data_IF_181527523647
#
_entry.id   IF_181527523647
#
_cell.length_a   1.000
_cell.length_b   1.000
_cell.length_c   1.000
_cell.angle_alpha   90.00
_cell.angle_beta   90.00
_cell.angle_gamma   90.00
#
_symmetry.space_group_name_H-M   'P 1'
#
loop_
_entity.id
_entity.type
_entity.pdbx_description
1 polymer ?
2 non-polymer ?
3 non-polymer ?
4 non-polymer ?
5 non-polymer ?
6 water ?
#
# COMPACT_ATOMS: atom_id res chain seq x y z
N UNK A 20 29.46 -6.05 -14.68
CA UNK A 20 28.59 -7.18 -14.35
C UNK A 20 27.25 -7.14 -15.06
N UNK A 21 26.75 -5.95 -15.37
CA UNK A 21 25.47 -5.86 -16.05
C UNK A 21 25.60 -6.24 -17.52
N UNK A 22 26.33 -7.33 -17.73
CA UNK A 22 26.20 -8.20 -18.89
C UNK A 22 24.83 -8.84 -18.82
N UNK A 23 24.29 -8.92 -17.60
CA UNK A 23 22.88 -9.18 -17.40
C UNK A 23 22.09 -8.00 -17.95
N UNK A 24 20.93 -8.29 -18.52
CA UNK A 24 20.19 -7.28 -19.25
C UNK A 24 19.23 -6.50 -18.34
N UNK A 25 19.18 -5.19 -18.53
CA UNK A 25 18.25 -4.33 -17.80
C UNK A 25 17.20 -3.77 -18.75
N UNK A 26 15.93 -3.96 -18.40
CA UNK A 26 14.85 -3.40 -19.19
C UNK A 26 14.21 -2.22 -18.47
N UNK A 27 14.31 -1.04 -19.10
CA UNK A 27 13.67 0.15 -18.54
C UNK A 27 12.29 0.32 -19.14
N UNK A 28 11.28 0.03 -18.34
CA UNK A 28 9.90 0.03 -18.81
C UNK A 28 9.22 1.38 -18.55
N UNK A 29 8.80 2.03 -19.62
CA UNK A 29 8.24 3.37 -19.54
C UNK A 29 6.86 3.45 -20.17
N UNK A 30 5.83 3.68 -19.35
CA UNK A 30 4.46 3.86 -19.83
C UNK A 30 4.23 5.30 -20.25
N UNK A 31 3.67 5.49 -21.44
CA UNK A 31 3.52 6.83 -22.01
C UNK A 31 2.12 7.12 -22.51
N UNK A 32 1.60 8.27 -22.13
CA UNK A 32 0.44 8.86 -22.79
C UNK A 32 0.74 10.32 -22.98
N UNK A 33 0.76 10.73 -24.24
CA UNK A 33 1.16 12.07 -24.62
C UNK A 33 2.47 12.51 -23.95
N UNK A 34 3.50 11.68 -24.10
CA UNK A 34 4.84 12.04 -23.62
C UNK A 34 5.78 12.22 -24.80
N UNK A 35 5.98 13.47 -25.17
CA UNK A 35 6.55 13.85 -26.48
C UNK A 35 7.97 14.43 -26.41
N UNK A 36 8.00 15.64 -25.86
CA UNK A 36 9.18 16.48 -25.84
C UNK A 36 10.17 15.88 -24.89
N UNK A 37 9.65 15.09 -23.94
CA UNK A 37 10.46 14.54 -22.87
C UNK A 37 11.39 13.43 -23.34
N UNK A 38 10.97 12.69 -24.36
CA UNK A 38 11.71 11.53 -24.85
C UNK A 38 13.18 11.81 -25.14
N UNK A 39 13.46 12.94 -25.79
CA UNK A 39 14.83 13.26 -26.16
C UNK A 39 15.70 13.44 -24.91
N UNK A 40 15.20 14.20 -23.95
CA UNK A 40 15.87 14.35 -22.67
C UNK A 40 15.93 13.05 -21.91
N UNK A 41 14.83 12.34 -21.93
CA UNK A 41 14.69 11.08 -21.19
C UNK A 41 15.75 10.07 -21.65
N UNK A 42 15.71 9.71 -22.93
CA UNK A 42 16.61 8.69 -23.48
C UNK A 42 18.07 9.11 -23.32
N UNK A 43 18.35 10.38 -23.54
CA UNK A 43 19.70 10.92 -23.41
C UNK A 43 20.27 10.67 -22.02
N UNK A 44 19.51 11.05 -21.00
CA UNK A 44 19.96 10.91 -19.62
C UNK A 44 20.04 9.45 -19.20
N UNK A 45 19.10 8.64 -19.68
CA UNK A 45 19.10 7.21 -19.41
C UNK A 45 20.35 6.54 -19.96
N UNK A 46 20.65 6.80 -21.23
CA UNK A 46 21.80 6.20 -21.89
C UNK A 46 23.10 6.54 -21.17
N UNK A 47 23.24 7.80 -20.79
CA UNK A 47 24.44 8.27 -20.09
C UNK A 47 24.56 7.64 -18.71
N UNK A 48 23.43 7.50 -18.02
CA UNK A 48 23.41 6.84 -16.72
C UNK A 48 23.79 5.37 -16.85
N UNK A 49 23.24 4.70 -17.86
CA UNK A 49 23.49 3.29 -18.08
C UNK A 49 24.56 3.04 -19.15
N UNK A 50 25.50 3.97 -19.24
CA UNK A 50 26.54 3.94 -20.27
C UNK A 50 27.30 2.63 -20.40
N UNK A 51 27.20 2.00 -21.56
CA UNK A 51 27.96 0.81 -21.86
C UNK A 51 27.37 -0.47 -21.30
N UNK A 52 26.33 -0.34 -20.49
CA UNK A 52 25.67 -1.49 -19.91
C UNK A 52 24.70 -2.11 -20.91
N UNK A 53 24.39 -3.39 -20.72
CA UNK A 53 23.41 -4.06 -21.55
C UNK A 53 22.01 -3.69 -21.11
N UNK A 54 21.41 -2.70 -21.77
CA UNK A 54 20.07 -2.26 -21.41
C UNK A 54 19.17 -2.06 -22.62
N UNK A 55 17.87 -2.11 -22.38
CA UNK A 55 16.88 -1.77 -23.39
C UNK A 55 15.86 -0.81 -22.77
N UNK A 56 15.24 0.01 -23.61
CA UNK A 56 14.10 0.82 -23.18
C UNK A 56 12.83 0.25 -23.81
N UNK A 57 11.81 0.03 -22.98
CA UNK A 57 10.56 -0.53 -23.47
C UNK A 57 9.42 0.44 -23.26
N UNK A 58 9.02 1.12 -24.34
CA UNK A 58 7.95 2.10 -24.29
C UNK A 58 6.59 1.46 -24.54
N UNK A 59 5.65 1.69 -23.63
CA UNK A 59 4.30 1.17 -23.80
C UNK A 59 3.30 2.33 -23.90
N UNK A 60 2.82 2.57 -25.11
CA UNK A 60 1.92 3.69 -25.38
C UNK A 60 0.55 3.15 -25.81
N UNK A 61 -0.50 3.79 -25.30
CA UNK A 61 -1.85 3.33 -25.58
C UNK A 61 -2.49 4.09 -26.73
N UNK A 62 -1.85 4.04 -27.90
CA UNK A 62 -2.33 4.75 -29.08
C UNK A 62 -2.55 6.23 -28.77
N UNK A 63 -1.46 6.90 -28.42
CA UNK A 63 -1.53 8.31 -28.08
C UNK A 63 -2.08 9.13 -29.24
N UNK A 64 -2.95 10.13 -28.94
CA UNK A 64 -3.40 11.15 -29.91
C UNK A 64 -2.17 11.95 -30.36
N UNK A 65 -1.17 11.77 -29.52
CA UNK A 65 0.19 12.19 -29.61
C UNK A 65 1.02 11.43 -30.65
N UNK A 66 2.00 12.10 -31.20
CA UNK A 66 2.80 11.47 -32.18
C UNK A 66 3.46 10.25 -31.57
N UNK A 67 4.03 10.39 -30.39
CA UNK A 67 4.88 9.30 -29.90
C UNK A 67 4.00 8.21 -29.32
N UNK A 68 4.02 7.08 -29.99
CA UNK A 68 5.11 6.29 -30.44
C UNK A 68 6.18 6.92 -31.32
N UNK A 69 5.79 7.78 -32.24
CA UNK A 69 6.57 7.99 -33.43
C UNK A 69 7.91 8.48 -33.03
N UNK A 70 7.95 9.43 -32.12
CA UNK A 70 9.19 10.05 -31.76
C UNK A 70 10.07 8.96 -31.20
N UNK A 71 9.45 7.98 -30.57
CA UNK A 71 10.21 6.90 -29.97
C UNK A 71 10.97 6.11 -30.99
N UNK A 72 10.32 5.75 -32.07
CA UNK A 72 10.95 4.90 -33.06
C UNK A 72 12.13 5.65 -33.61
N UNK A 73 11.96 6.94 -33.77
CA UNK A 73 12.93 7.76 -34.46
C UNK A 73 14.22 7.74 -33.67
N UNK A 74 14.08 7.79 -32.34
CA UNK A 74 15.24 7.72 -31.45
C UNK A 74 15.74 6.28 -31.33
N UNK A 75 14.97 5.34 -31.85
CA UNK A 75 15.39 3.95 -31.95
C UNK A 75 16.61 3.84 -32.86
N UNK A 76 16.81 4.86 -33.69
CA UNK A 76 17.99 4.96 -34.53
C UNK A 76 19.25 5.16 -33.68
N UNK A 77 19.09 5.83 -32.54
CA UNK A 77 20.23 6.13 -31.68
C UNK A 77 20.15 5.35 -30.35
N UNK A 78 18.95 4.97 -29.94
CA UNK A 78 18.77 4.30 -28.66
C UNK A 78 18.10 2.93 -28.82
N UNK A 79 18.49 1.96 -27.96
CA UNK A 79 17.86 0.64 -28.01
C UNK A 79 16.44 0.67 -27.48
N UNK A 80 15.51 1.07 -28.34
CA UNK A 80 14.12 1.27 -27.93
C UNK A 80 13.17 0.28 -28.58
N UNK A 81 12.39 -0.40 -27.75
CA UNK A 81 11.31 -1.23 -28.24
C UNK A 81 9.98 -0.54 -27.97
N UNK A 82 9.19 -0.34 -29.02
CA UNK A 82 7.95 0.40 -28.90
C UNK A 82 6.72 -0.50 -29.00
N UNK A 83 5.88 -0.46 -27.97
CA UNK A 83 4.62 -1.19 -27.99
C UNK A 83 3.45 -0.22 -28.01
N UNK A 84 2.69 -0.23 -29.08
CA UNK A 84 1.47 0.56 -29.12
C UNK A 84 0.26 -0.36 -28.99
N UNK A 85 -0.57 -0.01 -27.77
CA UNK A 85 -1.78 -0.81 -27.74
C UNK A 85 -2.99 0.10 -27.88
N UNK A 86 -3.96 -0.48 -28.73
CA UNK A 86 -5.11 0.30 -29.18
C UNK A 86 -6.36 -0.14 -28.46
N UNK A 87 -6.28 -1.37 -27.97
CA UNK A 87 -7.40 -2.03 -27.33
C UNK A 87 -7.46 -1.82 -25.83
N UNK A 88 -6.38 -1.31 -25.25
CA UNK A 88 -6.26 -1.28 -23.81
C UNK A 88 -5.78 0.05 -23.35
N UNK A 89 -6.21 0.48 -22.18
CA UNK A 89 -5.70 1.70 -21.57
C UNK A 89 -5.47 1.51 -20.08
N UNK A 90 -4.66 2.37 -19.48
CA UNK A 90 -4.41 2.25 -18.05
C UNK A 90 -2.93 2.14 -17.73
N UNK A 91 -2.49 2.86 -16.70
CA UNK A 91 -1.08 2.91 -16.33
C UNK A 91 -0.52 1.56 -15.89
N UNK A 92 -1.15 0.96 -14.88
CA UNK A 92 -0.71 -0.33 -14.37
C UNK A 92 -0.78 -1.39 -15.46
N UNK A 93 -1.82 -1.32 -16.28
CA UNK A 93 -2.00 -2.25 -17.40
C UNK A 93 -0.80 -2.18 -18.36
N UNK A 94 -0.30 -0.98 -18.59
CA UNK A 94 0.84 -0.77 -19.47
C UNK A 94 2.10 -1.41 -18.90
N UNK A 95 2.30 -1.26 -17.59
CA UNK A 95 3.46 -1.82 -16.93
C UNK A 95 3.42 -3.35 -16.98
N UNK A 96 2.24 -3.92 -16.77
CA UNK A 96 2.05 -5.37 -16.93
C UNK A 96 2.50 -5.80 -18.33
N UNK A 97 2.08 -5.03 -19.32
CA UNK A 97 2.45 -5.27 -20.71
C UNK A 97 3.96 -5.15 -20.89
N UNK A 98 4.56 -4.20 -20.19
CA UNK A 98 6.00 -4.01 -20.22
C UNK A 98 6.73 -5.22 -19.71
N UNK A 99 6.26 -5.79 -18.60
CA UNK A 99 6.84 -7.00 -18.04
C UNK A 99 6.82 -8.14 -19.05
N UNK A 100 5.72 -8.24 -19.79
CA UNK A 100 5.55 -9.28 -20.81
C UNK A 100 6.53 -9.09 -21.96
N UNK A 101 6.65 -7.85 -22.42
CA UNK A 101 7.42 -7.52 -23.61
C UNK A 101 8.93 -7.39 -23.34
N UNK A 102 9.28 -7.12 -22.09
CA UNK A 102 10.69 -6.95 -21.72
C UNK A 102 11.44 -8.28 -21.76
N UNK A 103 12.74 -8.22 -22.07
CA UNK A 103 13.54 -9.42 -22.14
C UNK A 103 14.71 -9.42 -21.16
N UNK A 104 14.77 -8.42 -20.29
CA UNK A 104 15.86 -8.29 -19.35
C UNK A 104 15.81 -9.21 -18.15
N UNK A 105 16.89 -9.24 -17.38
CA UNK A 105 16.94 -10.00 -16.13
C UNK A 105 16.45 -9.13 -14.98
N UNK A 106 16.66 -7.83 -15.13
CA UNK A 106 16.20 -6.85 -14.15
C UNK A 106 15.29 -5.83 -14.82
N UNK A 107 14.15 -5.57 -14.20
CA UNK A 107 13.21 -4.58 -14.71
C UNK A 107 13.36 -3.28 -13.95
N UNK A 108 13.32 -2.16 -14.67
CA UNK A 108 13.26 -0.85 -14.04
C UNK A 108 12.02 -0.11 -14.53
N UNK A 109 11.17 0.30 -13.61
CA UNK A 109 9.94 1.01 -13.95
C UNK A 109 10.05 2.49 -13.59
N UNK A 110 9.65 3.37 -14.51
CA UNK A 110 9.74 4.80 -14.28
C UNK A 110 8.82 5.62 -15.20
N UNK A 111 8.57 6.87 -14.81
CA UNK A 111 7.77 7.79 -15.61
C UNK A 111 8.62 8.43 -16.69
N UNK A 112 7.98 9.09 -17.65
CA UNK A 112 8.68 9.62 -18.83
C UNK A 112 8.97 11.12 -18.74
N UNK A 113 8.43 11.80 -17.86
CA UNK A 113 8.45 13.26 -17.70
C UNK A 113 9.64 13.80 -16.93
N UNK A 114 10.56 12.92 -16.58
CA UNK A 114 11.79 13.27 -15.86
C UNK A 114 11.57 13.65 -14.40
N UNK A 115 10.37 13.42 -13.87
CA UNK A 115 10.15 13.56 -12.44
C UNK A 115 10.93 12.45 -11.74
N UNK A 116 11.01 11.29 -12.38
CA UNK A 116 11.94 10.24 -11.98
C UNK A 116 13.26 10.42 -12.70
N UNK A 117 14.33 10.76 -11.96
CA UNK A 117 15.64 10.99 -12.59
C UNK A 117 16.32 9.69 -13.02
N UNK A 118 16.66 9.58 -14.31
CA UNK A 118 17.40 8.40 -14.80
C UNK A 118 18.74 8.21 -14.10
N UNK A 119 19.24 9.27 -13.46
CA UNK A 119 20.57 9.24 -12.84
C UNK A 119 20.65 8.38 -11.58
N UNK A 120 19.51 8.01 -11.01
CA UNK A 120 19.53 7.17 -9.81
C UNK A 120 19.26 5.71 -10.13
N UNK A 121 18.88 5.43 -11.37
CA UNK A 121 18.74 4.05 -11.84
C UNK A 121 19.95 3.16 -11.51
N UNK A 122 21.19 3.68 -11.64
CA UNK A 122 22.33 2.86 -11.21
C UNK A 122 22.27 2.42 -9.75
N UNK A 123 21.77 3.28 -8.86
CA UNK A 123 21.67 2.92 -7.44
C UNK A 123 20.61 1.85 -7.23
N UNK A 124 19.54 1.92 -8.01
CA UNK A 124 18.48 0.91 -7.95
C UNK A 124 19.00 -0.46 -8.35
N UNK A 125 19.64 -0.55 -9.51
CA UNK A 125 20.12 -1.83 -10.00
C UNK A 125 21.28 -2.35 -9.15
N UNK A 126 22.02 -1.44 -8.52
CA UNK A 126 23.11 -1.82 -7.63
C UNK A 126 22.57 -2.53 -6.41
N UNK A 127 21.47 -2.02 -5.88
CA UNK A 127 20.79 -2.65 -4.74
C UNK A 127 20.34 -4.06 -5.11
N UNK A 128 19.85 -4.22 -6.33
CA UNK A 128 19.41 -5.52 -6.83
C UNK A 128 20.58 -6.51 -6.93
N UNK A 129 21.73 -6.03 -7.40
CA UNK A 129 22.90 -6.90 -7.53
C UNK A 129 23.41 -7.29 -6.15
N UNK A 130 23.31 -6.36 -5.20
CA UNK A 130 23.77 -6.60 -3.83
C UNK A 130 22.92 -7.61 -3.06
N UNK A 131 21.79 -8.00 -3.62
CA UNK A 131 21.00 -9.07 -3.02
C UNK A 131 19.52 -8.79 -2.81
N UNK A 132 19.07 -7.57 -3.06
CA UNK A 132 17.65 -7.26 -2.93
C UNK A 132 16.87 -7.78 -4.14
N UNK A 133 15.62 -8.15 -3.91
CA UNK A 133 14.74 -8.59 -4.99
C UNK A 133 14.02 -7.39 -5.58
N UNK A 134 13.70 -6.43 -4.71
CA UNK A 134 13.04 -5.20 -5.12
C UNK A 134 13.81 -4.01 -4.54
N UNK A 135 14.07 -3.02 -5.38
CA UNK A 135 14.68 -1.78 -4.93
C UNK A 135 13.75 -0.61 -5.27
N UNK A 136 13.22 0.03 -4.24
CA UNK A 136 12.22 1.06 -4.42
C UNK A 136 12.81 2.46 -4.43
N UNK A 137 12.53 3.22 -5.49
CA UNK A 137 12.86 4.64 -5.50
C UNK A 137 11.89 5.33 -4.58
N UNK A 138 12.40 5.83 -3.45
CA UNK A 138 11.53 6.31 -2.38
C UNK A 138 11.74 7.77 -2.00
N UNK A 139 10.63 8.52 -1.94
CA UNK A 139 10.65 9.93 -1.56
C UNK A 139 10.72 10.13 -0.05
N UNK A 140 10.52 9.07 0.73
CA UNK A 140 10.19 9.25 2.15
C UNK A 140 11.11 8.52 3.13
N UNK A 141 12.12 7.82 2.64
CA UNK A 141 13.16 7.28 3.50
C UNK A 141 14.16 8.40 3.73
N UNK A 142 15.09 8.22 4.67
CA UNK A 142 16.11 9.23 4.95
C UNK A 142 16.91 9.55 3.69
N UNK A 143 16.94 10.83 3.34
CA UNK A 143 17.61 11.27 2.13
C UNK A 143 16.61 11.64 1.04
N UNK A 144 15.47 10.97 1.05
CA UNK A 144 14.43 11.23 0.05
C UNK A 144 13.86 12.62 0.16
N UNK A 145 13.54 13.22 -0.99
CA UNK A 145 12.96 14.55 -1.03
C UNK A 145 11.90 14.68 -2.11
N UNK A 146 11.09 15.74 -1.99
CA UNK A 146 10.20 16.10 -3.06
C UNK A 146 10.36 17.58 -3.36
N UNK A 147 10.28 17.95 -4.63
CA UNK A 147 10.64 19.29 -5.07
C UNK A 147 9.42 20.18 -5.28
N UNK A 148 9.41 21.33 -4.62
CA UNK A 148 8.35 22.33 -4.76
C UNK A 148 6.94 21.77 -4.54
N UNK A 149 6.77 21.00 -3.47
CA UNK A 149 5.46 20.51 -3.09
C UNK A 149 4.87 21.37 -1.98
N UNK A 150 3.60 21.78 -2.14
CA UNK A 150 2.88 22.42 -1.03
C UNK A 150 2.78 21.46 0.14
N UNK A 151 2.79 21.96 1.37
CA UNK A 151 2.76 21.11 2.56
C UNK A 151 1.52 20.22 2.56
N UNK A 152 0.39 20.79 2.13
CA UNK A 152 -0.87 20.06 2.09
C UNK A 152 -0.78 18.80 1.24
N UNK A 153 -0.22 18.92 0.04
CA UNK A 153 -0.13 17.79 -0.87
C UNK A 153 0.79 16.72 -0.30
N UNK A 154 1.81 17.15 0.43
CA UNK A 154 2.72 16.20 1.07
C UNK A 154 2.01 15.42 2.17
N UNK A 155 1.10 16.10 2.89
CA UNK A 155 0.34 15.45 3.97
C UNK A 155 -0.60 14.41 3.37
N UNK A 156 -1.36 14.82 2.36
CA UNK A 156 -2.29 13.92 1.68
C UNK A 156 -1.56 12.66 1.21
N UNK A 157 -0.33 12.85 0.74
CA UNK A 157 0.47 11.75 0.23
C UNK A 157 0.86 10.77 1.33
N UNK A 158 1.47 11.28 2.39
CA UNK A 158 1.92 10.44 3.49
C UNK A 158 0.71 9.90 4.26
N UNK A 159 -0.37 10.66 4.26
CA UNK A 159 -1.61 10.23 4.87
C UNK A 159 -2.23 9.06 4.14
N UNK A 160 -2.27 9.14 2.81
CA UNK A 160 -2.77 8.04 2.00
C UNK A 160 -1.89 6.81 2.17
N UNK A 161 -0.58 7.04 2.23
CA UNK A 161 0.38 5.95 2.43
C UNK A 161 0.20 5.29 3.80
N UNK A 162 -0.04 6.10 4.82
CA UNK A 162 -0.26 5.56 6.16
C UNK A 162 -1.41 4.56 6.18
N UNK A 163 -2.50 4.90 5.49
CA UNK A 163 -3.68 4.04 5.42
C UNK A 163 -3.31 2.67 4.85
N UNK A 164 -2.48 2.66 3.82
CA UNK A 164 -2.03 1.41 3.21
C UNK A 164 -1.16 0.59 4.12
N UNK A 165 -0.23 1.25 4.82
CA UNK A 165 0.70 0.57 5.70
C UNK A 165 0.00 -0.08 6.91
N UNK A 166 -1.06 0.55 7.37
CA UNK A 166 -1.81 0.02 8.51
C UNK A 166 -2.78 -1.08 8.07
N UNK A 167 -3.44 -0.87 6.94
CA UNK A 167 -4.42 -1.83 6.43
C UNK A 167 -3.77 -3.10 5.87
N UNK A 168 -2.52 -2.97 5.45
CA UNK A 168 -1.80 -4.09 4.86
C UNK A 168 -0.49 -4.31 5.60
N UNK A 169 -0.52 -5.13 6.66
CA UNK A 169 0.65 -5.33 7.52
C UNK A 169 1.90 -5.77 6.76
N UNK A 170 1.74 -6.42 5.62
CA UNK A 170 2.88 -6.88 4.83
C UNK A 170 3.77 -5.72 4.38
N UNK A 171 3.19 -4.54 4.18
CA UNK A 171 3.97 -3.37 3.77
C UNK A 171 4.06 -2.32 4.86
N UNK A 172 3.88 -2.76 6.11
CA UNK A 172 3.90 -1.86 7.27
C UNK A 172 5.14 -0.97 7.31
N UNK A 173 6.28 -1.54 6.95
CA UNK A 173 7.55 -0.85 7.12
C UNK A 173 8.07 -0.20 5.82
N UNK A 174 7.25 -0.22 4.77
CA UNK A 174 7.60 0.45 3.52
C UNK A 174 7.17 1.91 3.54
N UNK A 175 8.12 2.82 3.36
CA UNK A 175 7.82 4.26 3.48
C UNK A 175 7.12 4.83 2.24
N UNK A 176 7.47 4.32 1.06
CA UNK A 176 6.87 4.82 -0.18
C UNK A 176 6.37 3.66 -1.05
N UNK A 177 5.34 2.94 -0.59
CA UNK A 177 4.86 1.76 -1.33
C UNK A 177 4.01 2.12 -2.55
N UNK A 178 3.80 3.41 -2.80
CA UNK A 178 3.01 3.85 -3.94
C UNK A 178 3.87 4.43 -5.06
N UNK A 179 5.19 4.37 -4.88
CA UNK A 179 6.15 4.90 -5.84
C UNK A 179 5.98 4.31 -7.24
N UNK A 180 6.19 5.13 -8.26
CA UNK A 180 6.11 4.66 -9.64
C UNK A 180 7.49 4.36 -10.18
N UNK A 181 8.49 4.40 -9.30
CA UNK A 181 9.89 4.31 -9.68
C UNK A 181 10.58 3.21 -8.88
N UNK A 182 10.85 2.07 -9.52
CA UNK A 182 11.41 0.93 -8.82
C UNK A 182 12.12 -0.04 -9.76
N UNK A 183 12.93 -0.93 -9.17
CA UNK A 183 13.57 -2.00 -9.92
C UNK A 183 13.27 -3.34 -9.26
N UNK A 184 13.25 -4.41 -10.05
CA UNK A 184 13.06 -5.74 -9.51
C UNK A 184 13.65 -6.82 -10.42
N UNK A 185 14.10 -7.91 -9.80
CA UNK A 185 14.49 -9.08 -10.55
C UNK A 185 13.25 -9.63 -11.24
N UNK A 186 13.42 -10.16 -12.44
CA UNK A 186 12.29 -10.67 -13.21
C UNK A 186 11.57 -11.78 -12.46
N UNK A 187 12.31 -12.51 -11.63
CA UNK A 187 11.75 -13.61 -10.85
C UNK A 187 10.60 -13.16 -9.95
N UNK A 188 10.64 -11.92 -9.49
CA UNK A 188 9.62 -11.41 -8.56
C UNK A 188 8.21 -11.49 -9.15
N UNK A 189 8.08 -11.23 -10.44
CA UNK A 189 6.75 -11.15 -11.06
C UNK A 189 6.45 -12.19 -12.12
N UNK A 190 7.34 -13.15 -12.33
CA UNK A 190 7.06 -14.17 -13.31
C UNK A 190 6.27 -15.30 -12.70
N UNK A 191 5.18 -15.67 -13.35
CA UNK A 191 4.30 -16.67 -12.80
C UNK A 191 3.29 -16.06 -11.84
N UNK A 192 3.34 -14.74 -11.71
CA UNK A 192 2.44 -14.02 -10.80
C UNK A 192 1.38 -13.23 -11.57
N UNK A 193 0.11 -13.44 -11.22
CA UNK A 193 -0.97 -12.69 -11.83
C UNK A 193 -1.17 -11.36 -11.11
N UNK A 194 -0.87 -10.27 -11.81
CA UNK A 194 -1.05 -8.93 -11.26
C UNK A 194 -2.31 -8.28 -11.80
N UNK A 195 -3.04 -7.61 -10.92
CA UNK A 195 -4.29 -6.96 -11.30
C UNK A 195 -4.04 -5.71 -12.13
N UNK A 196 -4.58 -5.68 -13.37
CA UNK A 196 -4.38 -4.58 -14.31
C UNK A 196 -5.07 -3.27 -13.91
N UNK A 197 -6.06 -3.33 -13.03
CA UNK A 197 -6.79 -2.13 -12.63
C UNK A 197 -5.94 -1.23 -11.74
N UNK A 198 -5.96 0.07 -12.04
CA UNK A 198 -5.36 1.05 -11.16
C UNK A 198 -4.11 1.72 -11.66
N UNK A 199 -3.30 2.21 -10.72
CA UNK A 199 -2.10 2.97 -11.04
C UNK A 199 -0.91 2.48 -10.21
N UNK A 200 -1.17 2.13 -8.96
CA UNK A 200 -0.11 1.74 -8.04
C UNK A 200 0.28 0.27 -8.25
N UNK A 201 1.03 0.02 -9.31
CA UNK A 201 1.45 -1.32 -9.64
C UNK A 201 2.43 -1.88 -8.59
N UNK A 202 3.22 -1.00 -7.98
CA UNK A 202 4.19 -1.44 -6.97
C UNK A 202 3.50 -2.08 -5.77
N UNK A 203 2.34 -1.56 -5.43
CA UNK A 203 1.60 -2.10 -4.29
C UNK A 203 1.11 -3.51 -4.60
N UNK A 204 0.64 -3.73 -5.82
CA UNK A 204 0.29 -5.06 -6.30
C UNK A 204 1.48 -6.02 -6.17
N UNK A 205 2.67 -5.54 -6.53
CA UNK A 205 3.86 -6.37 -6.50
C UNK A 205 4.31 -6.67 -5.07
N UNK A 206 4.26 -5.66 -4.20
CA UNK A 206 4.67 -5.85 -2.81
C UNK A 206 3.79 -6.87 -2.10
N UNK A 207 2.53 -6.96 -2.52
CA UNK A 207 1.60 -7.91 -1.93
C UNK A 207 1.65 -9.28 -2.60
N UNK A 208 1.68 -9.30 -3.93
CA UNK A 208 1.53 -10.56 -4.67
C UNK A 208 2.83 -11.14 -5.23
N UNK A 209 3.90 -10.36 -5.24
CA UNK A 209 5.15 -10.80 -5.82
C UNK A 209 5.93 -11.78 -4.97
N UNK A 210 6.92 -12.42 -5.59
CA UNK A 210 7.78 -13.37 -4.87
C UNK A 210 9.12 -12.72 -4.53
N UNK A 211 9.34 -12.48 -3.24
CA UNK A 211 10.57 -11.84 -2.80
C UNK A 211 10.86 -12.06 -1.32
N UNK A 212 12.11 -11.86 -0.93
CA UNK A 212 12.52 -12.01 0.46
C UNK A 212 13.20 -10.76 0.99
N UNK A 213 13.61 -9.88 0.09
CA UNK A 213 14.28 -8.64 0.51
C UNK A 213 13.93 -7.44 -0.36
N UNK A 214 13.41 -6.41 0.29
CA UNK A 214 13.13 -5.13 -0.36
C UNK A 214 13.94 -4.03 0.31
N UNK A 215 14.53 -3.14 -0.48
CA UNK A 215 15.13 -1.94 0.07
C UNK A 215 14.51 -0.71 -0.58
N UNK A 216 14.63 0.40 0.12
CA UNK A 216 14.19 1.68 -0.41
C UNK A 216 15.41 2.54 -0.63
N UNK A 217 15.46 3.18 -1.80
CA UNK A 217 16.59 4.01 -2.17
C UNK A 217 16.11 5.45 -2.32
N UNK A 218 16.71 6.38 -1.56
CA UNK A 218 16.27 7.77 -1.57
C UNK A 218 16.55 8.47 -2.89
N UNK A 219 15.64 9.33 -3.31
CA UNK A 219 15.85 10.16 -4.50
C UNK A 219 15.01 11.42 -4.39
N UNK A 220 15.17 12.33 -5.35
CA UNK A 220 14.39 13.55 -5.38
C UNK A 220 13.34 13.49 -6.48
N UNK A 221 12.07 13.55 -6.08
CA UNK A 221 10.96 13.58 -7.03
C UNK A 221 10.92 14.97 -7.64
N UNK A 222 11.46 15.10 -8.86
CA UNK A 222 11.71 16.39 -9.45
C UNK A 222 10.53 17.07 -10.11
N UNK A 223 10.80 18.25 -10.69
CA UNK A 223 9.80 19.01 -11.41
C UNK A 223 9.51 18.34 -12.75
N UNK A 224 8.25 18.24 -13.12
CA UNK A 224 7.94 17.82 -14.47
C UNK A 224 8.40 18.92 -15.35
N UNK A 225 9.03 18.58 -16.46
CA UNK A 225 9.55 19.62 -17.34
C UNK A 225 8.59 20.08 -18.41
N UNK A 226 8.00 19.16 -19.17
CA UNK A 226 7.16 19.57 -20.28
C UNK A 226 6.01 18.65 -20.50
N UNK A 227 4.92 19.19 -20.99
CA UNK A 227 3.72 18.39 -21.21
C UNK A 227 2.69 18.57 -20.11
N UNK A 228 1.37 17.88 -20.26
CA UNK A 228 0.29 17.94 -19.27
C UNK A 228 0.55 16.90 -18.17
N UNK A 229 -0.25 16.93 -17.12
CA UNK A 229 -0.35 15.83 -16.17
C UNK A 229 -1.65 15.08 -16.44
N UNK A 230 -1.53 13.76 -16.46
CA UNK A 230 -2.61 12.88 -16.79
C UNK A 230 -3.27 12.16 -15.61
N UNK A 231 -2.71 12.28 -14.41
CA UNK A 231 -3.23 11.55 -13.27
C UNK A 231 -3.57 12.36 -12.05
N UNK A 232 -3.08 13.60 -12.09
CA UNK A 232 -3.37 14.46 -10.96
C UNK A 232 -4.54 15.35 -11.25
N UNK A 233 -5.62 15.22 -10.49
CA UNK A 233 -5.83 14.13 -9.57
C UNK A 233 -6.98 13.22 -9.97
N UNK A 234 -6.64 12.00 -10.33
CA UNK A 234 -7.63 11.00 -10.64
C UNK A 234 -7.25 9.71 -9.94
N UNK A 235 -6.62 9.78 -8.78
CA UNK A 235 -6.07 8.55 -8.18
C UNK A 235 -6.60 8.09 -6.81
N UNK A 236 -7.14 9.01 -6.01
CA UNK A 236 -7.41 8.73 -4.61
C UNK A 236 -8.47 7.69 -4.34
N UNK A 237 -9.61 7.77 -4.98
CA UNK A 237 -10.64 6.81 -4.61
C UNK A 237 -10.41 5.45 -5.28
N UNK A 238 -9.65 5.46 -6.36
CA UNK A 238 -9.14 4.26 -6.96
C UNK A 238 -8.18 3.60 -6.02
N UNK A 239 -7.37 4.40 -5.34
CA UNK A 239 -6.38 3.91 -4.44
C UNK A 239 -7.03 3.18 -3.28
N UNK A 240 -8.09 3.74 -2.76
CA UNK A 240 -8.79 3.13 -1.64
C UNK A 240 -9.46 1.81 -2.03
N UNK A 241 -10.03 1.77 -3.23
CA UNK A 241 -10.63 0.51 -3.71
C UNK A 241 -9.53 -0.51 -3.97
N UNK A 242 -8.35 -0.03 -4.35
CA UNK A 242 -7.21 -0.92 -4.54
C UNK A 242 -6.79 -1.54 -3.21
N UNK A 243 -6.72 -0.72 -2.16
CA UNK A 243 -6.40 -1.20 -0.82
C UNK A 243 -7.37 -2.30 -0.39
N UNK A 244 -8.65 -2.08 -0.63
CA UNK A 244 -9.68 -3.04 -0.26
C UNK A 244 -9.50 -4.38 -0.98
N UNK A 245 -9.19 -4.33 -2.27
CA UNK A 245 -8.94 -5.56 -3.03
C UNK A 245 -7.79 -6.34 -2.43
N UNK A 246 -6.75 -5.62 -2.01
CA UNK A 246 -5.57 -6.24 -1.46
C UNK A 246 -5.82 -6.76 -0.04
N UNK A 247 -6.67 -6.08 0.71
CA UNK A 247 -7.07 -6.56 2.03
C UNK A 247 -7.81 -7.89 1.91
N UNK A 248 -8.71 -7.98 0.93
CA UNK A 248 -9.39 -9.23 0.60
C UNK A 248 -8.38 -10.32 0.32
N UNK A 249 -7.49 -10.03 -0.64
CA UNK A 249 -6.47 -10.97 -1.07
C UNK A 249 -5.61 -11.47 0.09
N UNK A 250 -5.28 -10.58 1.02
CA UNK A 250 -4.42 -10.92 2.15
C UNK A 250 -5.18 -11.63 3.28
N UNK A 251 -6.50 -11.70 3.17
CA UNK A 251 -7.30 -12.33 4.21
C UNK A 251 -7.63 -11.39 5.36
N UNK A 252 -7.31 -10.10 5.20
CA UNK A 252 -7.60 -9.12 6.23
C UNK A 252 -9.09 -8.88 6.38
N UNK A 253 -9.82 -8.86 5.26
CA UNK A 253 -11.28 -8.70 5.34
C UNK A 253 -11.90 -9.87 6.10
N UNK A 254 -11.41 -11.07 5.81
CA UNK A 254 -11.87 -12.26 6.52
C UNK A 254 -11.66 -12.14 8.03
N UNK A 255 -10.48 -11.67 8.43
CA UNK A 255 -10.18 -11.49 9.84
C UNK A 255 -11.08 -10.44 10.48
N UNK A 256 -11.36 -9.37 9.73
CA UNK A 256 -12.19 -8.28 10.24
C UNK A 256 -13.64 -8.74 10.47
N UNK A 257 -14.13 -9.59 9.59
CA UNK A 257 -15.47 -10.15 9.74
C UNK A 257 -15.55 -11.07 10.96
N UNK A 258 -14.55 -11.94 11.12
CA UNK A 258 -14.51 -12.83 12.28
C UNK A 258 -14.39 -12.03 13.59
N UNK A 259 -13.58 -10.98 13.56
CA UNK A 259 -13.40 -10.13 14.73
C UNK A 259 -14.72 -9.46 15.13
N UNK A 260 -15.49 -9.04 14.13
CA UNK A 260 -16.80 -8.41 14.36
C UNK A 260 -17.78 -9.39 14.99
N UNK A 261 -17.75 -10.63 14.49
CA UNK A 261 -18.63 -11.68 14.97
C UNK A 261 -18.34 -12.00 16.43
N UNK A 262 -17.05 -12.10 16.76
CA UNK A 262 -16.63 -12.29 18.14
C UNK A 262 -17.07 -11.10 19.00
N UNK A 263 -16.87 -9.89 18.49
CA UNK A 263 -17.24 -8.67 19.18
C UNK A 263 -18.71 -8.60 19.50
N UNK A 264 -19.54 -9.12 18.60
CA UNK A 264 -20.97 -9.20 18.81
C UNK A 264 -21.28 -10.15 19.97
N UNK A 265 -20.63 -11.30 19.96
CA UNK A 265 -20.83 -12.31 21.01
C UNK A 265 -20.46 -11.72 22.37
N UNK A 266 -19.44 -10.88 22.38
CA UNK A 266 -18.99 -10.22 23.59
C UNK A 266 -20.03 -9.28 24.18
N UNK A 267 -20.76 -8.58 23.32
CA UNK A 267 -21.82 -7.70 23.77
C UNK A 267 -22.91 -8.51 24.47
N UNK A 268 -23.25 -9.66 23.90
CA UNK A 268 -24.25 -10.55 24.48
C UNK A 268 -23.80 -11.13 25.81
N UNK A 269 -22.54 -11.59 25.86
CA UNK A 269 -21.97 -12.13 27.09
C UNK A 269 -21.98 -11.08 28.19
N UNK A 270 -21.66 -9.84 27.83
CA UNK A 270 -21.63 -8.74 28.79
C UNK A 270 -22.99 -8.50 29.42
N UNK A 271 -24.02 -8.39 28.59
CA UNK A 271 -25.37 -8.18 29.07
C UNK A 271 -25.88 -9.41 29.83
N UNK A 272 -25.43 -10.58 29.39
CA UNK A 272 -25.83 -11.84 30.01
C UNK A 272 -25.41 -11.96 31.46
N UNK A 273 -24.12 -11.76 31.73
CA UNK A 273 -23.62 -11.83 33.09
C UNK A 273 -24.15 -10.68 33.94
N UNK A 274 -24.38 -9.53 33.31
CA UNK A 274 -24.91 -8.37 34.01
C UNK A 274 -26.28 -8.71 34.60
N UNK A 275 -27.11 -9.39 33.81
CA UNK A 275 -28.41 -9.83 34.27
C UNK A 275 -28.29 -10.90 35.35
N UNK A 276 -27.39 -11.86 35.12
CA UNK A 276 -27.21 -12.96 36.06
C UNK A 276 -26.76 -12.47 37.42
N UNK A 277 -25.85 -11.50 37.42
CA UNK A 277 -25.26 -11.02 38.66
C UNK A 277 -26.25 -10.22 39.52
N UNK A 278 -27.02 -9.34 38.89
CA UNK A 278 -27.94 -8.47 39.63
C UNK A 278 -29.12 -9.25 40.21
N UNK A 279 -29.45 -10.38 39.59
CA UNK A 279 -30.56 -11.20 40.07
C UNK A 279 -30.08 -12.21 41.11
N UNK A 280 -28.79 -12.15 41.43
CA UNK A 280 -28.20 -13.00 42.46
C UNK A 280 -27.87 -12.18 43.71
N UNK A 281 -28.34 -10.93 43.73
CA UNK A 281 -28.16 -10.07 44.88
C UNK A 281 -26.93 -9.20 44.82
N UNK A 282 -26.44 -8.93 43.61
CA UNK A 282 -25.29 -8.06 43.42
C UNK A 282 -25.72 -6.73 42.82
N UNK A 283 -25.39 -5.62 43.50
CA UNK A 283 -25.77 -4.26 43.05
C UNK A 283 -25.33 -3.97 41.62
N UNK A 284 -26.18 -3.27 40.88
CA UNK A 284 -25.96 -2.94 39.48
C UNK A 284 -24.58 -2.37 39.17
N UNK A 285 -24.16 -1.37 39.95
CA UNK A 285 -22.92 -0.67 39.67
C UNK A 285 -21.70 -1.39 40.26
N UNK A 286 -21.92 -2.58 40.79
CA UNK A 286 -20.82 -3.46 41.19
C UNK A 286 -20.74 -4.62 40.19
N UNK A 287 -21.89 -5.05 39.72
CA UNK A 287 -21.99 -6.18 38.80
C UNK A 287 -21.44 -5.87 37.41
N UNK A 288 -21.43 -4.59 37.05
CA UNK A 288 -20.97 -4.17 35.73
C UNK A 288 -19.52 -4.56 35.51
N UNK A 289 -18.72 -4.54 36.58
CA UNK A 289 -17.28 -4.78 36.49
C UNK A 289 -16.95 -6.23 36.12
N UNK A 290 -17.47 -7.23 36.87
CA UNK A 290 -17.14 -8.59 36.43
C UNK A 290 -17.75 -8.92 35.07
N UNK A 291 -18.92 -8.35 34.78
CA UNK A 291 -19.61 -8.61 33.53
C UNK A 291 -18.80 -8.20 32.32
N UNK A 292 -18.25 -6.98 32.34
CA UNK A 292 -17.46 -6.50 31.23
C UNK A 292 -16.13 -7.24 31.12
N UNK A 293 -15.50 -7.53 32.25
CA UNK A 293 -14.23 -8.23 32.23
C UNK A 293 -14.39 -9.65 31.67
N UNK A 294 -15.53 -10.27 31.97
CA UNK A 294 -15.81 -11.59 31.41
C UNK A 294 -16.03 -11.50 29.90
N UNK A 295 -16.64 -10.42 29.44
CA UNK A 295 -16.86 -10.22 28.01
C UNK A 295 -15.54 -10.04 27.27
N UNK A 296 -14.60 -9.33 27.91
CA UNK A 296 -13.27 -9.16 27.34
C UNK A 296 -12.55 -10.50 27.24
N UNK A 297 -12.62 -11.28 28.32
CA UNK A 297 -12.03 -12.61 28.35
C UNK A 297 -12.65 -13.50 27.27
N UNK A 298 -13.97 -13.42 27.14
CA UNK A 298 -14.67 -14.13 26.08
C UNK A 298 -14.15 -13.72 24.71
N UNK A 299 -14.05 -12.41 24.49
CA UNK A 299 -13.58 -11.90 23.20
C UNK A 299 -12.15 -12.29 22.89
N UNK A 300 -11.28 -12.28 23.89
CA UNK A 300 -9.90 -12.68 23.66
C UNK A 300 -9.83 -14.15 23.25
N UNK A 301 -10.60 -14.99 23.93
CA UNK A 301 -10.56 -16.43 23.73
C UNK A 301 -10.89 -16.83 22.28
N UNK A 302 -12.01 -16.34 21.77
CA UNK A 302 -12.43 -16.70 20.42
C UNK A 302 -11.51 -16.10 19.36
N UNK A 303 -11.00 -14.90 19.62
CA UNK A 303 -10.09 -14.27 18.68
C UNK A 303 -8.74 -14.99 18.62
N UNK A 304 -8.33 -15.57 19.73
CA UNK A 304 -7.05 -16.27 19.81
C UNK A 304 -7.11 -17.64 19.14
N UNK A 305 -8.25 -18.30 19.21
CA UNK A 305 -8.39 -19.64 18.64
C UNK A 305 -9.12 -19.66 17.29
N UNK A 306 -9.59 -18.51 16.83
CA UNK A 306 -10.30 -18.45 15.55
C UNK A 306 -9.74 -17.33 14.67
N UNK A 307 -10.05 -16.09 15.03
CA UNK A 307 -9.68 -14.93 14.21
C UNK A 307 -8.19 -14.83 13.90
N UNK A 308 -7.34 -14.96 14.92
CA UNK A 308 -5.90 -14.77 14.74
C UNK A 308 -5.11 -16.04 15.08
N UNK A 309 -5.76 -17.19 14.97
CA UNK A 309 -5.17 -18.46 15.39
C UNK A 309 -3.83 -18.75 14.72
N UNK A 310 -3.69 -18.33 13.47
CA UNK A 310 -2.49 -18.64 12.68
C UNK A 310 -1.32 -17.70 12.97
N UNK A 311 -1.55 -16.64 13.73
CA UNK A 311 -0.47 -15.70 14.00
C UNK A 311 -0.29 -15.42 15.50
N UNK A 312 -0.45 -16.47 16.30
CA UNK A 312 -0.17 -16.39 17.73
C UNK A 312 1.34 -16.47 18.00
N UNK A 313 1.83 -15.58 18.85
CA UNK A 313 3.24 -15.55 19.21
C UNK A 313 3.40 -15.34 20.71
N UNK A 314 4.50 -15.82 21.27
CA UNK A 314 4.82 -15.59 22.66
C UNK A 314 3.84 -16.18 23.66
N UNK A 315 3.87 -15.65 24.88
CA UNK A 315 2.98 -16.12 25.94
C UNK A 315 1.54 -15.77 25.67
N UNK A 316 0.61 -16.64 26.10
CA UNK A 316 -0.79 -16.34 25.94
C UNK A 316 -1.19 -15.21 26.90
N UNK A 317 -0.51 -15.12 28.04
CA UNK A 317 -0.79 -14.06 29.00
C UNK A 317 -0.38 -12.70 28.46
N UNK A 318 0.73 -12.65 27.72
CA UNK A 318 1.18 -11.40 27.11
C UNK A 318 0.17 -10.91 26.08
N UNK A 319 -0.42 -11.84 25.33
CA UNK A 319 -1.47 -11.49 24.37
C UNK A 319 -2.74 -11.03 25.10
N UNK A 320 -3.06 -11.69 26.21
CA UNK A 320 -4.25 -11.32 26.98
C UNK A 320 -4.14 -9.88 27.47
N UNK A 321 -2.95 -9.49 27.90
CA UNK A 321 -2.72 -8.15 28.41
C UNK A 321 -2.83 -7.10 27.29
N UNK A 322 -2.21 -7.38 26.15
CA UNK A 322 -2.29 -6.49 25.00
C UNK A 322 -3.72 -6.35 24.51
N UNK A 323 -4.49 -7.43 24.61
CA UNK A 323 -5.89 -7.41 24.21
C UNK A 323 -6.70 -6.45 25.09
N UNK A 324 -6.34 -6.39 26.37
CA UNK A 324 -7.02 -5.47 27.29
C UNK A 324 -6.72 -4.02 26.92
N UNK A 325 -5.50 -3.75 26.51
CA UNK A 325 -5.10 -2.43 26.03
C UNK A 325 -5.96 -1.99 24.85
N UNK A 326 -6.09 -2.87 23.86
CA UNK A 326 -6.91 -2.60 22.69
C UNK A 326 -8.37 -2.37 23.07
N UNK A 327 -8.89 -3.20 23.97
CA UNK A 327 -10.27 -3.08 24.40
C UNK A 327 -10.54 -1.75 25.09
N UNK A 328 -9.59 -1.33 25.92
CA UNK A 328 -9.71 -0.06 26.62
C UNK A 328 -9.58 1.11 25.64
N UNK A 329 -8.67 0.97 24.68
CA UNK A 329 -8.50 2.00 23.64
C UNK A 329 -9.79 2.17 22.84
N UNK A 330 -10.47 1.06 22.58
CA UNK A 330 -11.73 1.10 21.86
C UNK A 330 -12.78 1.89 22.62
N UNK A 331 -12.87 1.63 23.92
CA UNK A 331 -13.85 2.30 24.78
C UNK A 331 -13.61 3.81 24.83
N UNK A 332 -12.35 4.21 24.84
CA UNK A 332 -11.99 5.63 24.88
C UNK A 332 -12.35 6.33 23.57
N UNK A 333 -12.00 5.71 22.45
CA UNK A 333 -12.34 6.25 21.14
C UNK A 333 -13.85 6.41 21.00
N UNK A 334 -14.59 5.40 21.44
CA UNK A 334 -16.04 5.43 21.39
C UNK A 334 -16.60 6.61 22.18
N UNK A 335 -16.05 6.84 23.37
CA UNK A 335 -16.46 7.95 24.22
C UNK A 335 -16.20 9.31 23.56
N UNK A 336 -14.96 9.52 23.11
CA UNK A 336 -14.55 10.80 22.54
C UNK A 336 -15.28 11.12 21.24
N UNK A 337 -15.38 10.14 20.34
CA UNK A 337 -16.05 10.34 19.06
C UNK A 337 -17.52 10.74 19.26
N UNK A 338 -18.19 10.05 20.17
CA UNK A 338 -19.60 10.29 20.45
C UNK A 338 -19.86 11.74 20.86
N UNK A 339 -19.07 12.25 21.79
CA UNK A 339 -19.30 13.58 22.33
C UNK A 339 -18.91 14.67 21.33
N UNK A 340 -17.85 14.43 20.57
CA UNK A 340 -17.48 15.37 19.52
C UNK A 340 -18.60 15.51 18.51
N UNK A 341 -19.14 14.37 18.06
CA UNK A 341 -20.26 14.39 17.13
C UNK A 341 -21.49 15.07 17.72
N UNK A 342 -21.75 14.84 19.01
CA UNK A 342 -22.86 15.50 19.69
C UNK A 342 -22.68 17.02 19.72
N UNK A 343 -21.44 17.46 19.88
CA UNK A 343 -21.15 18.90 19.90
C UNK A 343 -21.26 19.49 18.49
N UNK A 344 -21.06 18.65 17.48
CA UNK A 344 -21.16 19.10 16.09
C UNK A 344 -22.60 19.13 15.60
N UNK A 345 -23.53 18.69 16.44
CA UNK A 345 -24.95 18.74 16.11
C UNK A 345 -25.50 17.47 15.50
N UNK A 346 -24.69 16.41 15.48
CA UNK A 346 -25.13 15.13 14.94
C UNK A 346 -26.16 14.47 15.87
N UNK A 347 -27.17 13.84 15.28
CA UNK A 347 -28.16 13.09 16.06
C UNK A 347 -27.49 12.03 16.92
N UNK A 348 -27.97 11.88 18.15
CA UNK A 348 -27.28 11.06 19.15
C UNK A 348 -27.22 9.58 18.77
N UNK A 349 -28.14 9.12 17.92
CA UNK A 349 -28.14 7.73 17.50
C UNK A 349 -27.09 7.49 16.42
N UNK A 350 -26.90 8.48 15.55
CA UNK A 350 -25.84 8.42 14.56
C UNK A 350 -24.49 8.52 15.25
N UNK A 351 -24.37 9.48 16.17
CA UNK A 351 -23.16 9.68 16.95
C UNK A 351 -22.72 8.39 17.63
N UNK A 352 -23.68 7.74 18.29
CA UNK A 352 -23.42 6.47 18.96
C UNK A 352 -23.01 5.36 17.99
N UNK A 353 -23.65 5.33 16.83
CA UNK A 353 -23.33 4.34 15.81
C UNK A 353 -21.89 4.49 15.32
N UNK A 354 -21.49 5.73 15.05
CA UNK A 354 -20.15 6.01 14.55
C UNK A 354 -19.10 5.70 15.62
N UNK A 355 -19.42 6.01 16.87
CA UNK A 355 -18.54 5.71 17.98
C UNK A 355 -18.22 4.24 18.08
N UNK A 356 -19.26 3.40 17.98
CA UNK A 356 -19.11 1.96 18.07
C UNK A 356 -18.31 1.41 16.89
N UNK A 357 -18.58 1.96 15.71
CA UNK A 357 -17.89 1.53 14.49
C UNK A 357 -16.40 1.90 14.53
N UNK A 358 -16.09 3.10 14.97
CA UNK A 358 -14.69 3.53 15.06
C UNK A 358 -13.98 2.82 16.20
N UNK A 359 -14.71 2.50 17.26
CA UNK A 359 -14.17 1.69 18.36
C UNK A 359 -13.76 0.31 17.84
N UNK A 360 -14.64 -0.32 17.08
CA UNK A 360 -14.35 -1.62 16.48
C UNK A 360 -13.14 -1.54 15.56
N UNK A 361 -13.05 -0.47 14.78
CA UNK A 361 -11.95 -0.28 13.85
C UNK A 361 -10.63 -0.12 14.56
N UNK A 362 -10.62 0.69 15.60
CA UNK A 362 -9.41 0.92 16.40
C UNK A 362 -8.97 -0.35 17.14
N UNK A 363 -9.93 -1.07 17.69
CA UNK A 363 -9.60 -2.31 18.40
C UNK A 363 -9.00 -3.33 17.45
N UNK A 364 -9.54 -3.41 16.23
CA UNK A 364 -8.99 -4.35 15.27
C UNK A 364 -7.56 -4.00 14.92
N UNK A 365 -7.32 -2.72 14.62
CA UNK A 365 -6.00 -2.27 14.18
C UNK A 365 -4.95 -2.51 15.27
N UNK A 366 -5.30 -2.18 16.51
CA UNK A 366 -4.37 -2.38 17.63
C UNK A 366 -4.12 -3.87 17.87
N UNK A 367 -5.15 -4.68 17.79
CA UNK A 367 -4.96 -6.13 17.94
C UNK A 367 -4.17 -6.74 16.78
N UNK A 368 -4.38 -6.23 15.57
CA UNK A 368 -3.67 -6.77 14.40
C UNK A 368 -2.19 -6.36 14.41
N UNK A 369 -1.90 -5.18 14.93
CA UNK A 369 -0.54 -4.65 14.87
C UNK A 369 0.25 -4.79 16.18
N UNK A 370 -0.44 -5.17 17.25
CA UNK A 370 0.22 -5.27 18.56
C UNK A 370 -0.01 -6.63 19.22
N UNK A 371 -1.26 -6.94 19.55
CA UNK A 371 -1.59 -8.19 20.23
C UNK A 371 -1.13 -9.39 19.41
N UNK A 372 -1.44 -9.39 18.12
CA UNK A 372 -1.09 -10.50 17.24
C UNK A 372 -0.20 -10.01 16.09
N UNK A 373 0.86 -9.28 16.42
CA UNK A 373 1.68 -8.58 15.45
C UNK A 373 2.42 -9.51 14.48
N UNK A 374 2.56 -9.07 13.23
CA UNK A 374 3.35 -9.80 12.24
C UNK A 374 4.41 -8.89 11.61
#
# INVERSE_FOLDING_TARGET
>A
MHHHHHHSSGVDLGTENLYFQSMKVSVIIPTYNERENLEELFSRIDNALQGLNYEIVVVDDDSPDRTWEKAQELSSKYPVKVIRRTKEKGLSSAVIRGFKEASGDVFVVMDADLQHPPEVIPKLIEAIKNGSDIAIGSRYVKGGKVENWPFYRKLISKGAIMVGRIALPKIRDIKDPVSGFFALRKEVVEGVELNPIGFKILMEILIKGKYSKVVEVPFTFGIRARGESKLKGKTIFEYLRHIYRLMKWEGEIDRIVKFSIVGLSGILVNEGFLWLFVNLGIPKEIAVIPAVELSILNNFFWNDIWTFKDIRRGSIFSRLLKFHIAALSGAVVNFIVYWILLFLGIHYLIANLVGIVLSFGVRYVINRHVTWAT
#
